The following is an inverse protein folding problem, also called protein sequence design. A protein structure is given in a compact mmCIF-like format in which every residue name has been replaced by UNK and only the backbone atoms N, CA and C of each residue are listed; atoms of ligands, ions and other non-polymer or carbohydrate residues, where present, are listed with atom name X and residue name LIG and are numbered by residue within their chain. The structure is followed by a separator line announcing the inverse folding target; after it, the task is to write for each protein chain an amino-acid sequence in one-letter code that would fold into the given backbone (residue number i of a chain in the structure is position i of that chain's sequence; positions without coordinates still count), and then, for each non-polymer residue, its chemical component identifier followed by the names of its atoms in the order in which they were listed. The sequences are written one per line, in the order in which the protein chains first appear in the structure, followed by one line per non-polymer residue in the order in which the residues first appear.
data_IF_622499237944
#
_entry.id   IF_622499237944
#
_cell.length_a   1.000
_cell.length_b   1.000
_cell.length_c   1.000
_cell.angle_alpha   90.00
_cell.angle_beta   90.00
_cell.angle_gamma   90.00
#
_symmetry.space_group_name_H-M   'P 1'
#
loop_
_entity.id
_entity.type
_entity.pdbx_description
1 polymer ?
#
# COMPACT_ATOMS: atom_id res chain seq x y z
N UNK A 1 2.87 9.29 41.36
CA UNK A 1 1.54 9.37 41.52
C UNK A 1 0.70 8.83 40.53
N UNK A 2 0.02 7.94 39.78
CA UNK A 2 -0.47 7.35 38.89
C UNK A 2 -2.07 7.41 38.64
N UNK A 3 -2.44 7.32 37.67
CA UNK A 3 -4.26 7.27 37.04
C UNK A 3 -4.22 6.49 36.66
N UNK A 4 -5.29 5.70 36.60
CA UNK A 4 -5.90 4.47 35.59
C UNK A 4 -6.21 4.87 34.43
N UNK A 5 -5.32 3.99 33.38
CA UNK A 5 -5.31 4.04 31.78
C UNK A 5 -6.72 4.57 31.05
N UNK A 6 -8.11 3.97 31.67
CA UNK A 6 -9.42 4.45 31.18
C UNK A 6 -9.57 5.82 31.30
N UNK A 7 -9.50 6.29 32.62
CA UNK A 7 -9.67 7.77 32.84
C UNK A 7 -8.67 8.29 32.22
N UNK A 8 -7.02 7.81 31.85
CA UNK A 8 -6.41 8.86 31.34
C UNK A 8 -6.70 9.04 29.62
N UNK A 9 -6.88 8.13 29.15
CA UNK A 9 -6.89 7.91 28.02
C UNK A 9 -8.31 9.17 27.32
N UNK A 10 -9.02 8.71 28.54
CA UNK A 10 -10.52 9.76 28.46
C UNK A 10 -10.12 11.11 28.42
N UNK A 11 -9.65 11.31 29.21
CA UNK A 11 -9.07 12.92 29.84
C UNK A 11 -8.28 13.49 29.03
N UNK A 12 -7.48 12.52 28.20
CA UNK A 12 -6.81 13.07 26.89
C UNK A 12 -7.17 13.13 25.35
N UNK A 13 -8.53 12.99 25.40
CA UNK A 13 -9.39 12.43 24.49
C UNK A 13 -9.56 11.84 23.54
N UNK A 14 -8.24 10.59 23.72
CA UNK A 14 -8.14 9.82 22.98
C UNK A 14 -9.52 8.76 22.47
N UNK A 15 -10.41 8.90 23.37
CA UNK A 15 -11.66 8.50 23.02
C UNK A 15 -12.89 9.43 23.84
N UNK A 16 -13.54 8.99 22.94
CA UNK A 16 -14.96 10.37 22.89
C UNK A 16 -15.82 10.57 24.56
N UNK A 17 -15.90 8.78 25.43
CA UNK A 17 -16.63 8.83 26.28
C UNK A 17 -15.60 8.01 27.45
N UNK A 18 -15.97 7.80 28.19
CA UNK A 18 -15.02 6.86 29.60
C UNK A 18 -15.54 5.76 29.60
N UNK A 19 -16.64 5.21 29.04
CA UNK A 19 -17.12 3.98 29.03
C UNK A 19 -16.55 3.64 27.66
N UNK A 20 -16.10 4.42 26.77
CA UNK A 20 -15.48 3.64 25.29
C UNK A 20 -14.31 3.27 25.85
N UNK A 21 -13.55 4.33 26.76
CA UNK A 21 -12.21 3.93 27.60
C UNK A 21 -11.60 2.63 27.94
N UNK A 22 -12.89 2.50 28.55
CA UNK A 22 -13.13 1.21 29.46
C UNK A 22 -13.77 -0.01 28.63
N UNK A 23 -14.32 -0.42 27.27
CA UNK A 23 -14.72 -1.02 26.77
C UNK A 23 -13.54 -1.32 25.42
N UNK A 24 -12.53 -0.24 25.38
CA UNK A 24 -11.65 -0.71 24.50
C UNK A 24 -10.62 -1.32 25.36
N UNK A 25 -10.26 -1.11 26.49
CA UNK A 25 -9.48 -1.52 27.41
C UNK A 25 -10.02 -3.46 27.57
N UNK A 26 -11.00 -3.56 27.85
CA UNK A 26 -11.75 -4.48 28.00
C UNK A 26 -11.58 -5.66 26.33
N UNK A 27 -12.00 -4.80 25.46
CA UNK A 27 -11.49 -5.46 24.27
C UNK A 27 -9.92 -5.47 23.59
N UNK A 28 -8.93 -5.36 24.50
CA UNK A 28 -7.63 -5.74 24.23
C UNK A 28 -6.89 -4.36 23.00
N UNK A 29 -7.85 -3.75 23.09
CA UNK A 29 -7.19 -2.43 22.26
C UNK A 29 -6.49 -1.08 22.78
N UNK A 30 -5.95 -1.62 23.77
CA UNK A 30 -5.28 -0.94 24.69
C UNK A 30 -4.46 -1.30 25.46
N UNK A 31 -2.91 -1.19 25.46
CA UNK A 31 -1.65 -1.74 26.02
C UNK A 31 -1.02 -0.45 26.40
N UNK A 32 -0.68 -0.70 27.83
CA UNK A 32 0.89 -0.40 28.14
C UNK A 32 1.31 -1.15 28.74
N UNK A 33 2.86 -0.05 27.92
CA UNK A 33 4.19 -0.66 28.12
C UNK A 33 4.30 -1.88 27.45
N UNK A 34 3.37 -2.56 26.52
CA UNK A 34 3.59 -3.29 25.42
C UNK A 34 3.02 -4.61 26.09
N UNK A 35 2.20 -4.33 27.43
CA UNK A 35 0.76 -5.44 27.99
C UNK A 35 -0.43 -4.97 27.59
N UNK A 36 -1.77 -5.61 27.47
CA UNK A 36 -2.88 -5.26 27.50
C UNK A 36 -3.31 -4.62 29.06
N UNK A 37 -4.57 -3.62 28.87
CA UNK A 37 -4.36 -2.80 30.36
C UNK A 37 -6.03 -3.20 30.32
N UNK A 38 -5.87 -3.63 31.79
CA UNK A 38 -7.53 -3.73 32.40
C UNK A 38 -7.87 -2.12 32.67
N UNK A 39 -8.77 -2.16 32.48
CA UNK A 39 -9.32 -0.53 32.43
C UNK A 39 -8.92 0.09 33.51
N UNK A 40 -8.71 -0.19 35.29
CA UNK A 40 -8.27 -0.12 36.27
C UNK A 40 -6.78 0.21 36.48
N UNK A 41 -6.02 -0.19 34.92
CA UNK A 41 -4.16 -0.52 35.26
C UNK A 41 -4.07 1.02 35.40
N UNK A 42 -2.88 1.02 36.87
CA UNK A 42 -2.12 2.28 36.52
C UNK A 42 -1.53 3.23 35.70
N UNK A 43 -1.19 3.72 35.35
CA UNK A 43 -0.05 4.77 34.69
C UNK A 43 0.15 5.65 35.05
N UNK A 44 2.10 5.42 34.76
CA UNK A 44 2.93 6.95 35.47
C UNK A 44 3.22 7.41 33.94
N UNK A 45 3.93 8.76 34.24
CA UNK A 45 4.37 9.41 33.66
C UNK A 45 5.69 8.24 33.09
N UNK A 46 6.36 8.60 31.87
CA UNK A 46 7.40 8.15 31.21
C UNK A 46 6.72 7.02 30.57
N UNK A 47 5.39 6.47 30.51
CA UNK A 47 4.32 4.75 30.46
C UNK A 47 4.10 5.22 29.19
N UNK A 48 4.57 4.40 28.14
CA UNK A 48 3.95 4.57 26.44
C UNK A 48 2.68 3.58 26.71
N UNK A 49 2.03 4.10 26.15
CA UNK A 49 0.40 3.88 26.07
C UNK A 49 -0.31 4.04 24.77
N UNK A 50 -0.64 2.55 24.32
CA UNK A 50 -1.00 2.71 22.95
C UNK A 50 -2.55 2.17 23.32
N UNK A 51 -3.28 2.71 21.58
CA UNK A 51 -4.53 2.60 21.68
C UNK A 51 -4.68 2.50 20.43
N UNK A 52 -5.58 1.59 19.66
CA UNK A 52 -5.97 0.99 19.05
C UNK A 52 -7.64 1.25 18.62
N UNK A 53 -7.83 2.06 17.98
CA UNK A 53 -9.32 2.45 17.61
C UNK A 53 -9.70 2.58 16.12
N UNK A 54 -11.30 1.89 15.57
CA UNK A 54 -11.33 2.81 14.25
C UNK A 54 -10.32 2.26 12.90
N UNK A 55 -9.42 1.67 13.37
CA UNK A 55 -8.54 1.20 12.33
C UNK A 55 -7.35 2.00 12.26
N UNK A 56 -7.26 3.21 13.11
CA UNK A 56 -5.92 3.74 13.63
C UNK A 56 -5.20 3.75 15.23
N UNK A 57 -4.05 3.57 15.02
CA UNK A 57 -3.17 3.28 16.16
C UNK A 57 -2.80 4.41 16.64
N UNK A 58 -2.79 4.96 17.99
CA UNK A 58 -1.51 6.15 18.41
C UNK A 58 -1.12 5.08 19.53
N UNK A 59 -0.01 5.60 19.40
CA UNK A 59 0.89 5.45 20.68
C UNK A 59 1.62 6.73 21.22
N UNK A 60 1.70 6.87 22.38
CA UNK A 60 1.57 8.41 23.19
C UNK A 60 2.24 7.83 24.35
N UNK A 61 3.25 9.09 24.93
CA UNK A 61 4.38 8.42 26.61
C UNK A 61 3.56 9.72 26.97
N UNK A 62 3.29 8.65 28.03
CA UNK A 62 2.50 9.94 29.29
C UNK A 62 3.71 10.95 30.47
N UNK A 63 3.20 11.64 29.55
CA UNK A 63 4.09 13.30 30.18
C UNK A 63 3.34 13.99 31.56
N UNK A 64 2.42 13.99 31.64
CA UNK A 64 1.21 14.78 32.49
C UNK A 64 0.10 13.63 32.66
N UNK A 65 0.01 13.54 34.24
CA UNK A 65 -1.67 12.73 34.28
C UNK A 65 -2.90 13.69 35.09
N UNK A 66 -3.57 13.11 34.51
CA UNK A 66 -4.85 13.86 34.58
C UNK A 66 -6.07 12.84 34.53
N UNK A 67 -7.09 13.10 35.13
CA UNK A 67 -8.35 12.34 35.51
C UNK A 67 -9.77 12.81 34.86
N UNK A 68 -9.08 14.43 34.48
CA UNK A 68 -10.07 15.25 34.20
C UNK A 68 -10.18 15.64 33.26
N UNK A 69 -11.23 15.70 31.83
CA UNK A 69 -11.43 15.66 30.34
C UNK A 69 -10.69 16.95 30.26
N UNK A 70 -10.22 17.19 29.59
CA UNK A 70 -9.63 18.80 29.04
C UNK A 70 -9.76 19.16 27.92
N UNK A 71 -9.59 20.61 27.32
CA UNK A 71 -9.85 21.27 26.27
C UNK A 71 -8.74 20.39 25.34
N UNK A 72 -8.68 20.19 23.66
CA UNK A 72 -7.84 19.58 22.91
C UNK A 72 -6.54 20.29 23.50
N UNK A 73 -5.69 21.37 23.22
CA UNK A 73 -4.63 22.01 23.44
C UNK A 73 -3.87 21.49 24.82
N UNK A 74 -4.86 21.57 25.63
CA UNK A 74 -4.04 20.84 26.96
C UNK A 74 -3.98 19.87 27.31
N UNK A 75 -4.63 18.98 26.53
CA UNK A 75 -4.39 17.43 26.33
C UNK A 75 -3.42 17.38 25.54
N UNK A 76 -3.10 17.62 24.64
CA UNK A 76 -1.84 17.65 24.05
C UNK A 76 -0.37 17.56 24.55
N UNK A 77 -0.74 18.77 25.70
CA UNK A 77 0.44 18.63 26.26
C UNK A 77 0.97 17.49 27.65
N UNK A 78 -0.05 16.87 27.23
CA UNK A 78 -0.17 15.81 28.72
C UNK A 78 0.30 14.15 27.97
N UNK A 79 1.15 14.16 26.97
CA UNK A 79 1.66 13.22 26.19
C UNK A 79 2.51 13.89 24.97
N UNK A 80 3.43 12.89 24.65
CA UNK A 80 4.05 13.02 23.31
C UNK A 80 3.66 11.99 22.79
N UNK A 81 3.75 12.56 21.56
CA UNK A 81 2.74 11.32 20.26
C UNK A 81 4.26 10.88 19.13
N UNK A 82 3.83 9.80 19.60
CA UNK A 82 5.08 8.48 18.61
C UNK A 82 4.27 7.63 17.71
N UNK A 83 2.80 8.12 17.52
CA UNK A 83 1.68 7.18 16.47
C UNK A 83 2.71 7.22 15.05
N UNK A 84 2.75 6.12 14.58
CA UNK A 84 3.00 6.45 12.95
C UNK A 84 2.53 7.23 12.29
N UNK A 85 3.34 8.16 11.61
CA UNK A 85 1.89 8.89 10.35
C UNK A 85 1.07 8.45 9.80
N UNK A 86 -0.15 9.13 9.70
CA UNK A 86 -1.13 8.60 8.97
C UNK A 86 -1.16 8.11 7.80
N UNK A 87 -1.53 6.95 7.66
CA UNK A 87 -0.63 6.67 5.32
C UNK A 87 -1.35 7.22 5.20
N UNK A 88 -0.68 7.98 4.11
CA UNK A 88 -0.59 8.86 3.01
C UNK A 88 -2.35 8.94 2.63
N UNK A 89 -2.84 10.21 1.91
CA UNK A 89 -4.01 10.41 1.82
C UNK A 89 -4.26 9.52 0.84
N UNK A 90 -3.78 9.28 0.05
CA UNK A 90 -3.67 8.41 -1.45
C UNK A 90 -3.82 6.97 -1.03
N UNK A 91 -3.69 6.38 0.27
CA UNK A 91 -3.76 4.83 0.47
C UNK A 91 -5.01 4.67 1.01
N UNK A 92 -5.66 5.78 1.62
CA UNK A 92 -7.29 6.79 2.13
C UNK A 92 -8.01 6.22 0.73
N UNK A 93 -7.51 6.77 -0.13
CA UNK A 93 -8.91 7.19 -1.66
C UNK A 93 -8.82 5.92 -2.36
N UNK A 94 -6.95 4.95 -2.30
CA UNK A 94 -7.48 3.56 -2.96
C UNK A 94 -7.94 2.35 -2.85
N UNK A 95 -8.93 2.86 -1.43
CA UNK A 95 -10.08 1.83 -0.78
C UNK A 95 -10.99 2.24 -1.77
N UNK A 96 -11.79 0.69 -1.99
CA UNK A 96 -13.00 0.71 -2.88
C UNK A 96 -14.40 1.79 -2.26
N UNK A 97 -14.35 2.87 -2.49
CA UNK A 97 -15.69 3.51 -2.02
C UNK A 97 -16.84 3.28 -2.81
N UNK A 98 -17.93 2.72 -2.13
CA UNK A 98 -19.14 2.50 -2.96
C UNK A 98 -19.96 4.12 -3.18
N UNK A 99 -20.75 3.92 -4.08
CA UNK A 99 -21.30 5.43 -4.44
C UNK A 99 -22.31 5.48 -3.67
N UNK A 100 -22.33 7.09 -3.02
CA UNK A 100 -23.42 7.38 -2.04
C UNK A 100 -24.98 6.89 -2.21
N UNK A 101 -25.62 6.66 -2.23
CA UNK A 101 -27.21 5.96 -2.32
C UNK A 101 -26.92 4.36 -2.94
N UNK A 102 -26.54 3.61 -3.32
CA UNK A 102 -26.14 2.73 -3.82
C UNK A 102 -26.67 1.49 -3.18
N UNK A 103 -27.18 1.80 -1.84
CA UNK A 103 -28.27 0.87 -0.69
C UNK A 103 -27.41 -0.17 -0.44
N UNK A 104 -28.19 -1.56 0.39
CA UNK A 104 -27.88 -2.37 0.83
C UNK A 104 -27.11 -3.15 -0.70
N UNK A 105 -26.14 -4.25 -0.46
CA UNK A 105 -25.79 -5.24 -1.53
C UNK A 105 -27.09 -5.88 -1.73
N UNK A 106 -27.29 -6.37 -3.30
CA UNK A 106 -28.16 -7.04 -3.83
C UNK A 106 -27.88 -8.42 -3.92
N UNK A 107 -28.87 -9.46 -4.09
CA UNK A 107 -28.41 -10.82 -3.47
C UNK A 107 -27.45 -11.30 -4.38
N UNK A 108 -27.29 -10.57 -5.48
CA UNK A 108 -26.28 -11.14 -6.41
C UNK A 108 -24.84 -10.56 -6.16
N UNK A 109 -24.98 -9.37 -5.55
CA UNK A 109 -23.18 -8.79 -5.19
C UNK A 109 -23.23 -9.28 -4.16
N UNK A 110 -24.35 -9.78 -3.11
CA UNK A 110 -23.64 -10.56 -2.09
C UNK A 110 -23.16 -11.69 -2.36
N UNK A 111 -23.70 -12.75 -3.19
CA UNK A 111 -23.02 -13.80 -3.34
C UNK A 111 -21.56 -13.46 -4.31
N UNK A 112 -21.38 -12.39 -4.86
CA UNK A 112 -20.23 -12.02 -5.47
C UNK A 112 -19.17 -11.92 -4.34
N UNK A 113 -19.48 -11.07 -3.20
CA UNK A 113 -18.53 -10.79 -2.30
C UNK A 113 -18.33 -12.22 -1.60
N UNK A 114 -19.59 -12.78 -1.04
CA UNK A 114 -19.64 -14.15 -0.45
C UNK A 114 -18.46 -14.92 -1.03
N UNK A 115 -18.55 -15.11 -3.02
CA UNK A 115 -17.60 -15.77 -3.56
C UNK A 115 -16.15 -15.20 -3.74
N UNK A 116 -15.86 -14.08 -3.42
CA UNK A 116 -14.22 -13.15 -2.70
C UNK A 116 -13.90 -13.61 -1.76
N UNK A 117 -14.84 -13.50 -0.33
CA UNK A 117 -14.75 -13.94 0.94
C UNK A 117 -14.23 -15.35 0.89
N UNK A 118 -14.86 -16.31 -0.05
CA UNK A 118 -14.58 -17.84 0.54
C UNK A 118 -13.43 -17.96 -0.27
N UNK A 119 -12.91 -17.43 -1.28
CA UNK A 119 -11.35 -17.56 -2.10
C UNK A 119 -10.06 -16.58 -1.36
N UNK A 120 -10.53 -15.65 -0.27
CA UNK A 120 -10.01 -15.48 0.46
C UNK A 120 -9.87 -16.37 1.82
N UNK A 121 -10.51 -17.26 2.31
CA UNK A 121 -10.28 -17.91 2.97
C UNK A 121 -9.38 -18.95 3.57
N UNK A 122 -8.72 -19.67 2.45
CA UNK A 122 -7.39 -20.46 2.50
C UNK A 122 -6.28 -19.82 2.36
N UNK A 123 -5.72 -18.29 2.35
CA UNK A 123 -4.42 -17.90 2.62
C UNK A 123 -4.50 -16.95 3.57
N UNK A 124 -5.45 -17.28 4.45
CA UNK A 124 -5.10 -16.57 6.03
C UNK A 124 -4.10 -18.15 6.71
N UNK A 125 -4.55 -19.19 6.19
CA UNK A 125 -4.49 -20.29 7.02
C UNK A 125 -2.88 -20.37 7.17
N UNK A 126 -1.85 -20.55 5.81
CA UNK A 126 -0.81 -20.91 5.47
C UNK A 126 0.33 -19.82 6.22
N UNK A 127 0.14 -18.74 6.67
CA UNK A 127 0.88 -17.41 7.65
C UNK A 127 1.23 -17.58 8.75
N UNK A 128 0.21 -18.77 9.24
CA UNK A 128 0.13 -18.68 10.87
C UNK A 128 1.21 -19.55 11.76
N UNK A 129 1.82 -20.45 11.17
CA UNK A 129 2.90 -21.60 11.34
C UNK A 129 4.40 -20.93 10.89
N UNK A 130 5.01 -20.93 11.45
CA UNK A 130 7.20 -20.59 11.91
C UNK A 130 7.34 -19.23 12.16
N UNK A 131 6.46 -18.29 13.02
CA UNK A 131 7.02 -17.57 14.15
C UNK A 131 6.42 -17.66 15.18
N UNK A 132 7.08 -18.89 16.32
CA UNK A 132 6.84 -18.24 17.75
C UNK A 132 8.71 -18.47 17.86
N UNK A 133 8.54 -17.11 18.51
CA UNK A 133 9.62 -16.65 19.68
C UNK A 133 11.30 -16.41 19.00
N UNK A 134 11.57 -15.41 19.09
CA UNK A 134 12.62 -14.83 19.27
C UNK A 134 12.06 -13.17 19.17
N UNK A 135 12.09 -12.13 20.20
CA UNK A 135 12.67 -10.79 20.28
C UNK A 135 13.58 -10.33 19.23
N UNK A 136 13.74 -9.42 19.07
CA UNK A 136 15.12 -8.70 18.30
C UNK A 136 14.73 -7.07 17.82
N UNK A 137 15.29 -6.34 18.85
CA UNK A 137 15.26 -5.06 18.80
C UNK A 137 16.52 -5.06 17.42
N UNK A 138 15.89 -3.75 16.49
CA UNK A 138 17.05 -3.44 15.83
C UNK A 138 17.04 -1.58 15.74
N UNK A 139 18.19 -1.33 16.01
CA UNK A 139 18.57 0.38 16.39
C UNK A 139 19.27 1.16 14.68
N UNK A 140 18.43 1.95 14.48
CA UNK A 140 18.98 3.45 14.36
C UNK A 140 19.76 3.49 12.91
N UNK A 141 19.21 4.31 12.30
CA UNK A 141 19.86 5.26 11.78
C UNK A 141 19.38 6.63 11.19
N UNK A 142 19.74 8.05 11.15
CA UNK A 142 18.88 9.09 10.67
C UNK A 142 19.03 9.25 9.67
N UNK A 143 18.15 10.04 8.77
CA UNK A 143 18.54 11.58 7.80
C UNK A 143 17.50 11.75 7.68
N UNK A 144 17.72 13.81 8.13
CA UNK A 144 17.33 14.95 6.83
C UNK A 144 16.38 14.87 6.05
N UNK A 145 14.73 15.77 6.39
CA UNK A 145 13.82 16.23 5.91
C UNK A 145 14.14 17.06 4.54
N UNK A 146 14.15 16.45 3.36
CA UNK A 146 14.36 17.44 2.08
C UNK A 146 12.86 18.57 1.71
N UNK A 147 13.01 19.43 1.97
CA UNK A 147 11.59 20.15 1.57
C UNK A 147 11.69 20.69 0.05
N UNK A 148 10.47 19.51 -0.31
CA UNK A 148 10.14 19.92 -1.47
C UNK A 148 8.52 20.71 -1.31
N UNK A 149 8.24 21.61 -2.12
CA UNK A 149 7.12 22.28 -2.17
C UNK A 149 6.40 21.36 -3.49
N UNK A 150 4.95 21.11 -2.66
CA UNK A 150 3.82 20.50 -3.42
C UNK A 150 3.16 21.59 -4.84
N UNK A 151 3.23 20.94 -6.20
CA UNK A 151 3.12 21.25 -6.96
C UNK A 151 1.03 20.86 -6.80
N UNK A 152 0.80 21.59 -7.50
CA UNK A 152 -1.29 21.34 -7.12
C UNK A 152 -1.33 20.52 -8.33
N UNK A 153 -2.65 19.65 -8.35
CA UNK A 153 -3.04 18.78 -9.31
C UNK A 153 -3.82 19.20 -10.09
N UNK A 154 -2.76 19.34 -11.63
CA UNK A 154 -3.47 20.18 -12.34
C UNK A 154 -4.80 19.09 -12.96
N UNK A 155 -6.52 19.87 -13.38
CA UNK A 155 -7.10 19.24 -13.34
C UNK A 155 -7.50 18.51 -14.60
N UNK A 156 -8.01 17.29 -14.63
CA UNK A 156 -7.69 16.17 -15.05
C UNK A 156 -8.63 16.22 -17.21
N UNK A 157 -7.61 16.76 -17.69
CA UNK A 157 -8.01 16.71 -19.02
C UNK A 157 -9.10 15.42 -19.48
N UNK A 158 -9.13 15.76 -21.00
CA UNK A 158 -8.91 14.42 -21.79
C UNK A 158 -7.71 13.77 -21.76
N UNK A 159 -7.35 13.26 -20.75
CA UNK A 159 -5.94 12.09 -20.69
C UNK A 159 -6.36 11.17 -21.88
N UNK A 160 -4.54 10.69 -22.50
CA UNK A 160 -4.72 10.01 -23.19
C UNK A 160 -5.35 8.35 -23.39
N UNK A 161 -6.00 7.98 -24.74
CA UNK A 161 -6.83 6.36 -24.67
C UNK A 161 -5.68 5.72 -24.71
N UNK A 162 -5.21 4.83 -23.78
CA UNK A 162 -4.89 3.66 -24.71
C UNK A 162 -4.61 1.92 -25.13
N UNK A 163 -6.16 2.59 -25.55
CA UNK A 163 -6.90 1.30 -26.15
C UNK A 163 -6.99 0.39 -25.01
N UNK A 164 -7.53 -0.63 -25.79
CA UNK A 164 -7.08 -2.24 -24.90
C UNK A 164 -5.68 -2.70 -24.65
N UNK A 165 -5.57 -2.90 -23.24
CA UNK A 165 -4.38 -3.54 -22.65
C UNK A 165 -3.16 -2.54 -23.32
N UNK A 166 -3.28 -1.27 -23.36
CA UNK A 166 -2.04 -0.50 -23.59
C UNK A 166 -1.92 -0.45 -24.86
N UNK A 167 -2.72 -1.00 -25.79
CA UNK A 167 -2.99 -1.22 -27.45
C UNK A 167 -1.92 -2.41 -27.95
N UNK A 168 -1.83 -3.28 -26.73
CA UNK A 168 -0.67 -4.40 -26.93
C UNK A 168 -1.47 -5.95 -27.23
N UNK A 169 -1.51 -6.76 -28.06
CA UNK A 169 -1.65 -7.78 -28.40
C UNK A 169 -1.01 -8.87 -27.16
N UNK A 170 -1.77 -9.99 -26.52
CA UNK A 170 -1.14 -10.84 -26.40
C UNK A 170 -0.07 -11.77 -27.09
N UNK A 171 0.09 -12.00 -28.42
CA UNK A 171 1.41 -12.29 -29.20
C UNK A 171 2.02 -11.29 -28.74
N UNK A 172 2.53 -9.87 -29.49
CA UNK A 172 3.11 -9.56 -28.74
C UNK A 172 3.70 -9.20 -27.27
N UNK A 173 2.80 -9.40 -26.26
CA UNK A 173 3.59 -9.58 -25.39
C UNK A 173 4.41 -10.90 -25.31
N UNK A 174 3.77 -11.93 -25.34
CA UNK A 174 4.51 -13.14 -25.41
C UNK A 174 6.11 -13.04 -26.50
N UNK A 175 5.74 -12.63 -27.26
CA UNK A 175 6.97 -12.41 -28.52
C UNK A 175 8.23 -11.45 -27.78
N UNK A 176 7.76 -10.21 -27.01
CA UNK A 176 8.56 -9.43 -26.67
C UNK A 176 9.49 -9.91 -25.37
N UNK A 177 8.45 -10.61 -24.06
CA UNK A 177 9.23 -10.97 -23.06
C UNK A 177 9.79 -12.05 -23.55
N UNK A 178 9.77 -12.87 -24.27
CA UNK A 178 10.17 -14.56 -24.90
C UNK A 178 9.50 -15.17 -23.38
N UNK A 179 8.93 -14.63 -22.32
CA UNK A 179 8.37 -15.86 -21.97
C UNK A 179 6.83 -16.76 -22.00
N UNK A 180 7.15 -18.19 -21.66
CA UNK A 180 6.76 -19.44 -21.87
C UNK A 180 5.23 -19.41 -21.28
N UNK A 181 4.70 -20.01 -21.71
CA UNK A 181 3.01 -20.50 -21.04
C UNK A 181 2.36 -19.07 -20.94
N UNK A 182 2.60 -18.06 -20.97
CA UNK A 182 1.78 -16.40 -20.63
C UNK A 182 0.59 -16.60 -20.78
N UNK A 183 -0.45 -16.52 -20.95
CA UNK A 183 -2.21 -16.14 -21.30
C UNK A 183 -2.69 -15.30 -20.24
N UNK A 184 -3.89 -14.40 -20.96
CA UNK A 184 -4.46 -13.10 -20.37
C UNK A 184 -5.17 -14.07 -19.29
N UNK A 185 -4.84 -13.32 -18.21
CA UNK A 185 -5.42 -13.82 -17.00
C UNK A 185 -6.40 -12.50 -16.25
N UNK A 186 -5.81 -11.51 -16.73
CA UNK A 186 -6.79 -10.24 -15.92
C UNK A 186 -7.15 -9.41 -17.41
N UNK A 187 -8.11 -9.10 -17.92
CA UNK A 187 -8.52 -8.00 -19.26
C UNK A 187 -9.61 -6.72 -18.41
N UNK A 188 -9.27 -5.72 -18.82
CA UNK A 188 -10.02 -4.74 -18.30
C UNK A 188 -9.60 -3.17 -18.99
N UNK A 189 -10.37 -2.69 -18.61
CA UNK A 189 -10.47 -1.19 -19.28
C UNK A 189 -8.93 -0.19 -18.94
N UNK A 190 -8.57 -0.82 -17.99
CA UNK A 190 -7.07 -0.02 -16.98
C UNK A 190 -6.05 -0.83 -16.52
N UNK A 191 -6.69 -2.56 -16.55
CA UNK A 191 -5.43 -3.63 -16.30
C UNK A 191 -5.44 -4.80 -17.22
N UNK A 192 -3.92 -5.30 -17.56
CA UNK A 192 -4.64 -6.37 -18.37
C UNK A 192 -2.94 -6.81 -17.34
N UNK A 193 -3.01 -8.25 -17.56
CA UNK A 193 -2.09 -9.45 -16.97
C UNK A 193 -2.59 -10.13 -18.25
N UNK A 194 -0.79 -11.29 -18.15
CA UNK A 194 -0.63 -12.37 -18.68
C UNK A 194 0.47 -12.98 -17.88
N UNK A 195 0.00 -14.00 -17.39
CA UNK A 195 0.67 -14.84 -16.04
C UNK A 195 0.54 -16.36 -16.85
N UNK A 196 1.70 -17.00 -16.61
CA UNK A 196 1.90 -18.34 -16.78
C UNK A 196 1.13 -19.57 -15.85
N UNK A 197 0.30 -19.32 -14.90
CA UNK A 197 -0.27 -19.79 -13.94
C UNK A 197 -1.26 -18.80 -13.02
N UNK A 198 -2.20 -19.71 -12.59
CA UNK A 198 -2.81 -19.05 -11.37
C UNK A 198 -2.82 -18.64 -10.34
N UNK A 199 -1.29 -19.13 -9.95
CA UNK A 199 -0.77 -18.71 -8.78
C UNK A 199 0.21 -17.50 -8.45
N UNK A 200 0.62 -17.05 -9.71
CA UNK A 200 1.52 -15.86 -10.24
C UNK A 200 2.96 -16.43 -9.50
N UNK A 201 3.42 -17.26 -9.53
CA UNK A 201 4.71 -17.73 -8.81
C UNK A 201 5.63 -17.89 -10.21
N UNK A 202 5.03 -18.28 -11.87
CA UNK A 202 5.92 -17.48 -12.57
C UNK A 202 5.60 -16.76 -13.21
N UNK A 203 6.25 -16.54 -14.70
CA UNK A 203 6.77 -14.95 -15.37
C UNK A 203 5.47 -14.52 -15.30
N UNK A 204 5.15 -13.27 -15.22
CA UNK A 204 3.85 -12.06 -14.91
C UNK A 204 4.92 -10.85 -16.42
N UNK A 205 4.05 -10.58 -17.08
CA UNK A 205 3.43 -8.98 -17.88
C UNK A 205 2.55 -8.77 -17.60
N UNK A 206 2.19 -6.90 -16.75
CA UNK A 206 0.81 -6.57 -16.99
C UNK A 206 1.36 -5.17 -16.77
N UNK A 207 -0.12 -4.24 -17.81
CA UNK A 207 -0.42 -3.20 -17.90
C UNK A 207 -1.45 -2.43 -16.89
N UNK A 208 -0.86 -1.68 -16.57
CA UNK A 208 -1.86 -0.55 -15.44
C UNK A 208 -1.84 0.55 -15.92
N UNK A 209 -3.28 0.96 -16.17
CA UNK A 209 -3.50 2.82 -16.32
C UNK A 209 -3.76 3.57 -15.27
N UNK A 210 -3.92 4.21 -14.71
CA UNK A 210 -3.88 4.92 -13.56
C UNK A 210 -3.75 6.63 -14.14
N UNK A 211 -5.33 7.01 -13.79
CA UNK A 211 -6.21 8.03 -14.21
C UNK A 211 -6.52 9.06 -12.77
N UNK A 212 -5.55 10.67 -13.65
CA UNK A 212 -5.65 11.80 -12.52
C UNK A 212 -4.72 11.34 -11.02
N UNK A 213 -3.85 10.51 -11.67
CA UNK A 213 -3.05 10.22 -10.31
C UNK A 213 -1.01 10.90 -11.15
N UNK A 214 -1.14 11.48 -10.13
CA UNK A 214 0.87 11.79 -10.55
C UNK A 214 1.90 10.97 -10.76
N UNK A 215 2.30 10.59 -11.82
CA UNK A 215 3.72 9.50 -11.72
C UNK A 215 4.77 9.61 -10.36
N UNK A 216 4.90 10.74 -10.00
CA UNK A 216 5.56 11.02 -8.94
C UNK A 216 5.20 10.29 -7.78
N UNK A 217 3.79 9.80 -7.53
CA UNK A 217 3.61 8.75 -6.44
C UNK A 217 4.19 7.59 -6.51
N UNK A 218 4.17 7.01 -8.01
CA UNK A 218 4.57 5.62 -8.15
C UNK A 218 5.69 5.55 -8.15
N UNK A 219 6.50 6.65 -8.66
CA UNK A 219 8.08 6.42 -8.09
C UNK A 219 8.73 6.63 -7.01
N UNK A 220 8.00 7.48 -6.22
CA UNK A 220 8.26 7.18 -4.52
C UNK A 220 8.73 6.05 -4.33
N UNK A 221 7.22 5.31 -4.62
CA UNK A 221 7.12 3.74 -4.23
C UNK A 221 7.94 2.78 -4.64
N UNK A 222 8.82 2.77 -5.97
CA UNK A 222 9.38 2.11 -6.67
C UNK A 222 11.39 2.70 -6.28
N UNK A 223 11.44 3.73 -5.72
CA UNK A 223 12.56 4.54 -5.25
C UNK A 223 12.94 3.32 -3.81
N UNK A 224 11.54 3.33 -2.74
CA UNK A 224 11.72 2.42 -1.86
C UNK A 224 12.08 0.88 -1.80
N UNK A 225 11.50 0.07 -2.94
CA UNK A 225 10.96 -0.99 -3.28
C UNK A 225 11.78 -1.66 -4.75
N UNK A 226 12.39 -0.81 -4.94
CA UNK A 226 13.74 -1.37 -6.14
C UNK A 226 14.70 -1.45 -6.00
N UNK A 227 16.27 -2.09 -6.29
CA UNK A 227 17.27 -2.06 -6.37
C UNK A 227 18.11 -0.37 -7.27
N UNK A 228 17.26 -0.44 -8.46
CA UNK A 228 17.65 0.77 -9.23
C UNK A 228 16.55 1.42 -9.86
N UNK A 229 16.00 2.59 -9.72
CA UNK A 229 15.38 3.14 -10.41
C UNK A 229 15.55 4.46 -10.78
N UNK A 230 15.68 4.66 -12.18
CA UNK A 230 16.29 5.73 -13.19
C UNK A 230 15.21 6.65 -13.77
N UNK A 231 15.49 8.12 -13.93
CA UNK A 231 14.70 8.59 -14.79
C UNK A 231 14.57 7.92 -16.28
N UNK A 232 13.80 7.75 -17.01
CA UNK A 232 13.23 7.61 -18.26
C UNK A 232 12.59 8.03 -19.11
N UNK A 233 12.92 8.47 -20.26
CA UNK A 233 11.83 9.03 -21.48
C UNK A 233 11.93 8.07 -22.76
N UNK A 234 10.20 8.24 -23.08
CA UNK A 234 10.20 7.66 -24.37
C UNK A 234 8.84 8.84 -25.22
N UNK A 235 9.52 9.14 -26.60
CA UNK A 235 8.91 10.08 -27.17
C UNK A 235 8.43 10.95 -26.79
N UNK A 236 9.07 11.30 -25.97
CA UNK A 236 9.07 12.94 -24.90
C UNK A 236 8.59 12.96 -24.02
N UNK A 237 7.72 11.38 -23.74
CA UNK A 237 6.95 11.31 -22.18
C UNK A 237 8.12 11.12 -21.30
N UNK A 238 8.23 11.59 -20.23
CA UNK A 238 8.94 11.66 -19.09
C UNK A 238 8.15 10.76 -18.26
N UNK A 239 9.02 10.02 -17.55
CA UNK A 239 9.09 8.67 -16.66
C UNK A 239 9.81 8.24 -15.88
N UNK A 240 9.74 6.71 -15.41
CA UNK A 240 10.84 5.98 -14.35
C UNK A 240 10.84 4.57 -15.14
N UNK A 241 12.04 4.18 -15.08
CA UNK A 241 12.70 3.22 -15.18
C UNK A 241 12.77 1.99 -13.98
N UNK A 242 12.39 1.39 -13.07
CA UNK A 242 12.66 1.05 -11.82
C UNK A 242 12.92 -1.17 -12.33
N UNK A 243 13.73 -1.34 -11.62
CA UNK A 243 14.45 -2.78 -11.78
C UNK A 243 14.99 -3.61 -10.60
N UNK A 244 14.57 -4.53 -10.67
CA UNK A 244 15.49 -5.34 -9.63
C UNK A 244 15.67 -7.05 -10.03
N UNK A 245 16.41 -7.61 -9.25
CA UNK A 245 16.53 -9.07 -9.64
C UNK A 245 15.27 -9.83 -10.36
N UNK A 246 14.96 -10.14 -11.45
CA UNK A 246 13.88 -10.63 -11.76
C UNK A 246 12.67 -9.82 -12.36
N UNK A 247 12.78 -8.32 -11.92
CA UNK A 247 11.44 -7.74 -12.94
C UNK A 247 12.40 -6.47 -13.36
N UNK A 248 11.57 -5.53 -13.68
CA UNK A 248 11.45 -4.17 -14.52
C UNK A 248 9.96 -3.81 -14.55
N UNK A 249 9.66 -2.42 -14.22
CA UNK A 249 9.26 -1.83 -13.91
C UNK A 249 9.14 -0.09 -14.82
N UNK A 250 8.55 0.02 -15.86
CA UNK A 250 8.36 1.40 -16.63
C UNK A 250 6.73 2.14 -16.25
N UNK A 251 6.72 3.42 -15.65
CA UNK A 251 6.03 4.40 -15.79
C UNK A 251 6.35 5.48 -16.91
N UNK A 252 5.09 5.36 -17.53
CA UNK A 252 5.46 6.65 -18.25
C UNK A 252 4.06 7.78 -18.20
N UNK A 253 4.20 9.15 -17.83
CA UNK A 253 3.40 10.21 -17.86
C UNK A 253 2.91 10.75 -18.83
N UNK A 254 1.42 11.17 -18.78
CA UNK A 254 0.66 11.62 -19.62
C UNK A 254 -0.02 12.65 -19.08
N UNK A 255 0.44 13.96 -18.78
CA UNK A 255 -0.31 15.19 -18.39
C UNK A 255 -0.88 14.60 -16.80
N UNK A 256 -2.03 14.22 -16.34
CA UNK A 256 -2.63 14.33 -15.27
C UNK A 256 -2.77 12.65 -14.44
N UNK A 257 -2.22 11.70 -16.16
CA UNK A 257 -2.35 9.98 -16.04
C UNK A 257 -0.95 10.03 -16.29
N UNK A 258 -0.79 8.48 -15.64
CA UNK A 258 0.23 7.55 -16.75
C UNK A 258 -0.05 6.08 -16.50
N UNK A 259 0.47 5.72 -17.36
CA UNK A 259 0.69 4.06 -17.48
C UNK A 259 2.05 3.45 -16.88
N UNK A 260 1.73 2.21 -16.59
CA UNK A 260 2.91 1.40 -16.29
C UNK A 260 2.88 -0.05 -16.91
N UNK A 261 4.01 -0.20 -17.34
CA UNK A 261 4.14 -1.68 -17.60
C UNK A 261 4.81 -2.66 -16.54
N UNK A 262 4.62 -3.84 -15.88
CA UNK A 262 5.31 -4.39 -15.02
C UNK A 262 6.17 -5.62 -15.75
N UNK A 263 7.13 -6.37 -15.81
CA UNK A 263 7.41 -7.88 -16.66
C UNK A 263 8.28 -8.54 -15.43
N UNK A 264 7.95 -9.50 -14.89
CA UNK A 264 8.89 -10.25 -13.46
C UNK A 264 9.03 -11.61 -14.55
N UNK A 265 9.99 -12.16 -14.26
CA UNK A 265 9.99 -13.33 -13.88
C UNK A 265 9.89 -14.42 -13.34
N UNK A 266 8.88 -14.13 -12.35
CA UNK A 266 8.44 -14.97 -11.31
C UNK A 266 9.37 -15.28 -10.05
N UNK A 267 9.20 -16.37 -9.62
CA UNK A 267 10.34 -16.99 -8.19
C UNK A 267 11.50 -17.29 -9.48
N UNK A 268 12.61 -17.13 -9.14
CA UNK A 268 13.58 -17.97 -9.69
C UNK A 268 13.52 -19.50 -8.93
N UNK A 269 13.95 -20.47 -9.57
CA UNK A 269 14.02 -21.45 -9.10
C UNK A 269 15.42 -21.74 -9.28
N UNK A 270 16.26 -22.13 -8.15
CA UNK A 270 17.61 -22.94 -8.37
C UNK A 270 18.07 -24.29 -9.72
N UNK A 271 16.59 -24.50 -10.10
CA UNK A 271 15.99 -25.21 -10.96
C UNK A 271 16.44 -25.00 -12.66
N UNK A 272 16.24 -23.37 -12.61
CA UNK A 272 16.20 -22.94 -14.13
C UNK A 272 17.81 -22.92 -14.68
N UNK A 273 17.96 -23.02 -15.22
CA UNK A 273 19.75 -23.43 -16.27
C UNK A 273 20.04 -22.00 -16.41
N UNK A 274 19.34 -21.32 -16.73
CA UNK A 274 19.70 -19.53 -16.85
C UNK A 274 18.62 -18.67 -16.77
N UNK A 275 18.20 -18.29 -15.67
CA UNK A 275 17.20 -17.41 -15.51
C UNK A 275 17.38 -15.76 -16.38
N UNK A 276 16.19 -15.26 -17.09
CA UNK A 276 15.94 -13.93 -17.81
C UNK A 276 16.99 -13.08 -16.80
N UNK A 277 17.82 -12.83 -17.55
CA UNK A 277 18.73 -11.23 -16.74
C UNK A 277 17.49 -10.03 -16.86
N UNK A 278 18.23 -9.43 -16.26
CA UNK A 278 17.26 -7.91 -15.87
C UNK A 278 17.70 -7.05 -16.96
N UNK A 279 18.43 -7.47 -17.48
CA UNK A 279 18.77 -6.62 -18.70
C UNK A 279 17.56 -6.97 -19.92
N UNK A 280 17.29 -8.33 -20.13
CA UNK A 280 16.18 -9.07 -21.17
C UNK A 280 14.41 -8.54 -20.54
N UNK A 281 14.56 -8.34 -19.11
CA UNK A 281 13.69 -7.99 -18.63
C UNK A 281 13.10 -6.39 -18.96
N UNK A 282 14.13 -5.62 -18.61
CA UNK A 282 13.72 -4.12 -19.40
C UNK A 282 13.92 -3.78 -20.25
N UNK A 283 14.61 -4.64 -21.42
CA UNK A 283 14.20 -4.22 -22.85
C UNK A 283 13.15 -5.06 -23.53
N UNK A 284 12.18 -5.78 -22.59
CA UNK A 284 10.93 -6.41 -22.47
C UNK A 284 10.19 -5.33 -22.01
N UNK A 285 10.10 -4.56 -20.82
CA UNK A 285 9.49 -3.15 -20.69
C UNK A 285 9.33 -2.30 -21.36
N UNK A 286 10.85 -2.03 -21.83
CA UNK A 286 11.25 -0.66 -23.22
C UNK A 286 9.87 -0.28 -23.83
N UNK A 287 10.21 -2.40 -24.80
CA UNK A 287 9.51 -2.12 -25.98
C UNK A 287 8.21 -2.14 -26.01
N UNK A 288 7.42 -2.77 -24.76
CA UNK A 288 6.16 -3.13 -24.28
C UNK A 288 5.45 -1.42 -24.11
N UNK A 289 5.91 -0.42 -23.14
CA UNK A 289 6.19 0.70 -23.27
C UNK A 289 6.03 1.44 -24.35
N UNK A 290 7.26 1.55 -25.44
CA UNK A 290 7.08 2.18 -26.54
C UNK A 290 5.99 1.77 -27.62
N UNK A 291 5.39 0.12 -27.88
CA UNK A 291 4.51 0.27 -28.37
C UNK A 291 2.90 1.07 -27.95
N UNK A 292 3.25 0.84 -26.48
CA UNK A 292 1.58 1.89 -25.86
C UNK A 292 1.60 3.32 -26.04
N UNK A 293 3.07 4.29 -25.78
CA UNK A 293 3.17 5.43 -26.13
C UNK A 293 3.10 5.74 -27.68
N UNK A 294 3.23 5.12 -28.54
CA UNK A 294 3.18 4.97 -30.18
C UNK A 294 1.58 4.71 -31.20
N UNK A 295 1.22 3.86 -29.96
CA UNK A 295 -0.83 3.54 -29.96
C UNK A 295 -1.30 4.85 -29.21
N UNK A 296 -1.04 5.36 -28.51
CA UNK A 296 -1.65 6.46 -27.05
C UNK A 296 -2.45 7.53 -28.39
N UNK A 297 -3.70 7.68 -28.06
CA UNK A 297 -4.61 8.84 -28.94
C UNK A 297 -5.18 9.87 -28.34
#
# INVERSE_FOLDING_TARGET
MTTRVDSWIWAIRLTKTRSAAGAACRGGHVCVNGATAKPAQPVGIGDEVRVRLHGHERIVEVTKLISKRVSAPAAAECYIDHSPPPPPREILASQPRRDPGSGRPTKRERRELDRLRMHGGFLIAVAAVCVTLLAGCSSGSDNAAATGTPDMAAQAGAGPFFGECGGVTSEEVIRITQFSGLSNTVNNASVCEWASGSDRTGPVASFNWYRGSPIGRERATEQLTRESTKDFEINGHKGFIASDSGICEIGIAFGADFFEWSVSAGVLSPLDEQPPSTEHICDAATELSRLSVERAS
#
